data_IF_252898920878
#
_entry.id   IF_252898920878
#
_cell.length_a   1.000
_cell.length_b   1.000
_cell.length_c   1.000
_cell.angle_alpha   90.00
_cell.angle_beta   90.00
_cell.angle_gamma   90.00
#
_symmetry.space_group_name_H-M   'P 1'
#
loop_
_entity.id
_entity.type
_entity.pdbx_description
1 polymer ?
#
# COMPACT_ATOMS: atom_id res chain seq x y z
N UNK A 1 -9.94 26.23 6.51
CA UNK A 1 -10.64 27.68 5.46
C UNK A 1 -11.86 26.72 4.67
N UNK A 2 -12.22 27.92 4.05
CA UNK A 2 -13.88 27.39 3.09
C UNK A 2 -13.70 28.02 1.91
N UNK A 3 -14.30 27.88 0.93
CA UNK A 3 -14.79 28.15 -0.29
C UNK A 3 -15.79 27.96 -0.89
N UNK A 4 -16.70 28.87 -1.60
CA UNK A 4 -18.17 28.92 -2.18
C UNK A 4 -17.62 28.25 -3.76
N UNK A 5 -16.63 27.91 -4.00
CA UNK A 5 -16.24 27.25 -5.52
C UNK A 5 -17.09 26.10 -5.44
N UNK A 6 -17.77 26.07 -6.89
CA UNK A 6 -18.79 24.27 -7.19
C UNK A 6 -18.29 24.35 -8.67
N UNK A 7 -17.08 24.02 -8.94
CA UNK A 7 -16.72 23.50 -10.20
C UNK A 7 -17.58 22.61 -10.53
N UNK A 8 -18.10 22.35 -11.59
CA UNK A 8 -18.55 21.16 -12.45
C UNK A 8 -17.83 20.00 -13.14
N UNK A 9 -18.70 18.97 -13.39
CA UNK A 9 -17.93 17.96 -13.70
C UNK A 9 -17.15 17.77 -14.79
N UNK A 10 -17.47 18.59 -15.33
CA UNK A 10 -15.82 19.07 -16.58
C UNK A 10 -14.65 19.01 -16.04
N UNK A 11 -14.34 20.92 -15.55
CA UNK A 11 -13.38 20.44 -15.24
C UNK A 11 -12.41 19.40 -13.91
N UNK A 12 -13.12 18.55 -12.64
CA UNK A 12 -12.90 17.57 -12.61
C UNK A 12 -12.83 16.95 -12.99
N UNK A 13 -13.27 16.39 -14.10
CA UNK A 13 -12.89 15.15 -15.01
C UNK A 13 -11.48 15.71 -15.63
N UNK A 14 -11.33 16.54 -16.11
CA UNK A 14 -9.83 17.24 -16.38
C UNK A 14 -8.79 17.37 -15.89
N UNK A 15 -9.06 17.70 -14.25
CA UNK A 15 -8.32 18.20 -13.17
C UNK A 15 -7.65 16.53 -12.80
N UNK A 16 -8.62 15.69 -12.94
CA UNK A 16 -7.89 14.06 -12.85
C UNK A 16 -6.91 13.62 -13.15
N UNK A 17 -6.88 14.23 -14.70
CA UNK A 17 -6.10 13.59 -15.34
C UNK A 17 -4.10 14.23 -15.52
N UNK A 18 -3.83 15.09 -14.35
CA UNK A 18 -3.18 15.72 -13.71
C UNK A 18 -2.32 14.28 -12.69
N UNK A 19 -3.17 14.04 -11.73
CA UNK A 19 -3.40 12.67 -11.29
C UNK A 19 -2.67 11.21 -11.75
N UNK A 20 -2.68 11.11 -12.39
CA UNK A 20 -2.56 9.67 -13.05
C UNK A 20 -1.35 9.74 -13.51
N UNK A 21 -0.61 8.12 -13.50
CA UNK A 21 0.67 8.08 -13.90
C UNK A 21 1.55 8.29 -12.48
N UNK A 22 2.99 8.83 -12.94
CA UNK A 22 3.89 8.54 -12.10
C UNK A 22 3.90 10.10 -11.59
N UNK A 23 3.16 10.54 -10.15
CA UNK A 23 3.06 11.71 -9.68
C UNK A 23 4.39 12.09 -8.66
N UNK A 24 4.35 13.41 -7.87
CA UNK A 24 5.17 13.68 -6.68
C UNK A 24 3.93 14.12 -5.47
N UNK A 25 3.53 13.35 -4.65
CA UNK A 25 2.33 13.91 -3.46
C UNK A 25 3.42 14.18 -2.77
N UNK A 26 3.22 15.07 -2.32
CA UNK A 26 3.48 15.58 -0.47
C UNK A 26 2.68 14.93 0.37
N UNK A 27 3.03 13.98 1.27
CA UNK A 27 2.10 13.04 2.42
C UNK A 27 1.28 14.58 3.45
N UNK A 28 0.35 14.17 3.54
CA UNK A 28 0.05 15.29 4.81
C UNK A 28 0.68 15.01 6.13
N UNK A 29 1.05 16.17 6.65
CA UNK A 29 2.10 16.48 8.12
C UNK A 29 1.19 15.40 9.08
N UNK A 30 -0.32 15.26 9.09
CA UNK A 30 -0.63 13.63 9.92
C UNK A 30 -0.75 12.33 9.18
N UNK A 31 0.61 12.35 9.16
CA UNK A 31 0.77 10.87 8.40
C UNK A 31 2.28 9.82 9.16
N UNK A 32 2.35 8.56 8.62
CA UNK A 32 3.57 7.93 9.59
C UNK A 32 4.88 8.23 8.62
N UNK A 33 4.94 9.01 8.03
CA UNK A 33 6.40 9.63 7.67
C UNK A 33 7.16 9.80 8.50
N UNK A 34 8.61 9.19 8.53
CA UNK A 34 9.52 9.62 9.66
C UNK A 34 10.40 11.02 8.88
N UNK A 35 10.24 12.27 9.86
CA UNK A 35 11.28 13.16 9.30
C UNK A 35 12.58 13.05 10.47
N UNK A 36 13.98 13.13 10.10
CA UNK A 36 14.70 13.25 11.28
C UNK A 36 14.35 11.98 12.04
N UNK A 37 14.13 10.79 12.34
CA UNK A 37 13.92 9.77 12.62
C UNK A 37 12.43 9.68 13.41
N UNK A 38 11.66 10.82 14.05
CA UNK A 38 10.73 11.13 14.46
C UNK A 38 9.06 10.96 12.96
N UNK A 39 7.84 10.51 13.74
CA UNK A 39 6.79 9.96 12.79
C UNK A 39 6.03 11.80 12.57
N UNK A 40 5.95 12.07 11.42
CA UNK A 40 5.01 13.36 10.79
C UNK A 40 4.25 13.69 11.77
N UNK A 41 3.52 12.66 12.31
CA UNK A 41 2.23 13.22 13.01
C UNK A 41 2.46 13.48 14.41
N UNK A 42 3.87 12.74 15.09
CA UNK A 42 3.82 13.27 16.25
C UNK A 42 4.08 14.99 16.51
N UNK A 43 5.12 15.13 15.47
CA UNK A 43 5.65 16.36 15.09
C UNK A 43 4.39 17.63 14.90
N UNK A 44 3.46 17.21 14.38
CA UNK A 44 2.25 18.18 13.57
C UNK A 44 1.28 18.00 15.28
N UNK A 45 1.13 17.05 16.31
CA UNK A 45 0.83 16.85 17.21
C UNK A 45 1.05 18.12 18.41
N UNK A 46 2.41 17.84 18.17
CA UNK A 46 3.46 18.74 19.59
C UNK A 46 3.31 20.09 19.21
N UNK A 47 3.07 20.50 17.75
CA UNK A 47 2.64 22.09 16.88
C UNK A 47 4.22 22.44 16.42
N UNK A 48 4.76 21.56 16.25
CA UNK A 48 6.16 22.11 15.54
C UNK A 48 6.21 22.19 14.13
N UNK A 49 6.68 22.76 13.97
CA UNK A 49 6.86 23.62 12.29
C UNK A 49 8.05 22.53 11.64
N UNK A 50 7.08 21.98 10.29
CA UNK A 50 8.22 21.22 9.64
C UNK A 50 7.54 20.60 8.20
N UNK A 51 8.50 20.20 7.13
CA UNK A 51 8.28 20.08 5.65
C UNK A 51 8.33 18.88 5.54
N UNK A 52 7.07 18.33 4.93
CA UNK A 52 7.28 16.49 3.97
C UNK A 52 7.52 17.02 3.35
N UNK A 53 8.73 16.12 2.47
CA UNK A 53 9.58 16.14 1.19
C UNK A 53 8.30 15.23 0.35
N UNK A 54 8.35 15.40 -0.84
CA UNK A 54 7.23 15.02 -1.66
C UNK A 54 7.37 13.59 -2.30
N UNK A 55 6.91 12.78 -2.75
CA UNK A 55 7.08 11.02 -2.31
C UNK A 55 6.99 10.61 -3.99
N UNK A 56 7.51 10.29 -4.91
CA UNK A 56 6.90 9.62 -6.05
C UNK A 56 5.85 8.36 -5.37
N UNK A 57 4.41 8.53 -6.68
CA UNK A 57 3.94 8.10 -6.09
C UNK A 57 2.86 7.25 -7.77
N UNK A 58 3.31 6.34 -8.15
CA UNK A 58 2.00 5.64 -9.46
C UNK A 58 0.66 5.36 -8.92
N UNK A 59 -0.09 5.85 -9.67
CA UNK A 59 -1.84 6.44 -10.01
C UNK A 59 -1.58 5.76 -11.30
N UNK A 60 -2.44 4.42 -11.27
CA UNK A 60 -2.70 3.64 -12.39
C UNK A 60 -4.34 4.47 -12.84
N UNK A 61 -4.83 4.32 -11.81
CA UNK A 61 -6.38 5.16 -12.71
C UNK A 61 -6.94 6.03 -11.62
N UNK A 62 -7.49 6.87 -12.07
CA UNK A 62 -8.23 7.44 -10.92
C UNK A 62 -9.27 8.68 -11.84
N UNK A 63 -10.34 7.84 -11.61
CA UNK A 63 -11.70 8.29 -12.14
C UNK A 63 -13.38 8.85 -11.35
N UNK A 64 -13.62 9.62 -11.96
CA UNK A 64 -15.15 10.12 -11.27
C UNK A 64 -15.99 9.06 -11.45
N UNK A 65 -16.94 8.63 -10.86
CA UNK A 65 -17.50 7.69 -10.67
C UNK A 65 -18.93 8.64 -10.68
N UNK A 66 -19.53 9.23 -9.87
CA UNK A 66 -20.74 9.82 -9.08
C UNK A 66 -20.43 11.17 -8.78
N UNK A 67 -21.38 12.60 -8.85
CA UNK A 67 -21.64 13.51 -8.29
C UNK A 67 -22.49 13.58 -7.64
N UNK A 68 -23.08 13.31 -6.52
CA UNK A 68 -24.28 13.34 -5.84
C UNK A 68 -24.66 14.74 -5.37
N UNK A 69 -23.52 15.57 -5.15
CA UNK A 69 -24.76 16.53 -5.02
C UNK A 69 -23.25 17.95 -5.39
N UNK A 70 -23.43 19.25 -5.50
CA UNK A 70 -22.42 19.96 -5.41
C UNK A 70 -21.17 20.23 -4.76
N UNK A 71 -21.43 19.71 -3.57
CA UNK A 71 -20.21 19.68 -2.39
C UNK A 71 -19.45 18.26 -2.47
N UNK A 72 -19.88 17.00 -3.51
CA UNK A 72 -19.34 15.42 -3.36
C UNK A 72 -19.09 15.11 -4.64
N UNK A 73 -18.30 14.43 -4.18
CA UNK A 73 -17.66 13.69 -5.74
C UNK A 73 -17.02 12.53 -4.86
N UNK A 74 -17.51 11.10 -5.83
CA UNK A 74 -17.38 10.10 -6.00
C UNK A 74 -16.49 9.49 -6.59
N UNK A 75 -15.15 9.20 -6.31
CA UNK A 75 -13.24 9.00 -6.83
C UNK A 75 -13.15 7.64 -6.64
N UNK A 76 -12.92 6.68 -7.90
CA UNK A 76 -12.28 5.52 -7.66
C UNK A 76 -10.88 5.77 -8.32
N UNK A 77 -9.58 5.10 -7.34
CA UNK A 77 -8.66 5.42 -7.74
C UNK A 77 -7.86 4.13 -7.24
N UNK A 78 -6.57 3.41 -8.24
CA UNK A 78 -5.95 2.52 -8.03
C UNK A 78 -4.52 2.72 -7.77
N UNK A 79 -3.63 2.87 -7.57
CA UNK A 79 -2.58 3.07 -7.02
C UNK A 79 -1.45 2.19 -6.58
N UNK A 80 -0.08 2.37 -6.35
CA UNK A 80 1.02 1.89 -5.98
C UNK A 80 0.80 1.85 -4.43
N UNK A 81 1.69 1.49 -3.40
CA UNK A 81 2.05 1.33 -2.36
C UNK A 81 2.39 2.94 -1.56
N UNK A 82 1.76 3.15 -0.42
CA UNK A 82 2.50 4.71 -0.58
C UNK A 82 1.50 5.55 -0.54
N UNK A 83 0.51 5.61 -1.28
CA UNK A 83 -0.20 6.26 -1.53
C UNK A 83 -1.55 6.97 -0.52
N UNK A 84 -1.73 8.48 -0.48
CA UNK A 84 -2.13 9.15 0.48
C UNK A 84 -3.37 9.83 -0.13
N UNK A 85 -4.51 9.41 -0.05
CA UNK A 85 -6.07 9.59 -0.84
C UNK A 85 -6.00 10.58 -0.31
N UNK A 86 -5.92 11.12 0.82
CA UNK A 86 -6.19 12.61 1.38
C UNK A 86 -4.96 13.67 1.04
N UNK A 87 -3.84 13.45 0.19
CA UNK A 87 -3.41 14.23 -0.20
C UNK A 87 -3.97 14.78 -1.44
N UNK A 88 -4.58 13.25 -2.26
CA UNK A 88 -5.14 13.33 -3.90
C UNK A 88 -6.06 14.45 -3.23
N UNK A 89 -6.94 14.52 -2.26
CA UNK A 89 -8.40 15.13 -2.24
C UNK A 89 -8.19 16.58 -1.83
N UNK A 90 -6.85 16.77 -1.55
CA UNK A 90 -6.58 18.37 -1.06
C UNK A 90 -5.60 18.85 -2.22
N UNK A 91 -4.56 18.30 -2.64
CA UNK A 91 -4.57 18.67 -3.90
C UNK A 91 -5.59 18.62 -5.34
N UNK A 92 -6.19 18.11 -5.58
CA UNK A 92 -7.36 18.52 -6.46
C UNK A 92 -8.00 19.77 -6.11
N UNK A 93 -8.55 19.71 -4.74
CA UNK A 93 -9.37 21.23 -4.19
C UNK A 93 -8.24 22.34 -4.66
N UNK A 94 -7.03 22.53 -4.03
CA UNK A 94 -6.22 23.04 -5.14
C UNK A 94 -6.11 23.77 -6.21
N UNK A 95 -6.04 22.61 -7.32
CA UNK A 95 -6.20 22.17 -8.66
C UNK A 95 -7.81 23.18 -9.42
N UNK A 96 -8.36 22.82 -8.44
CA UNK A 96 -9.92 23.16 -9.28
C UNK A 96 -10.13 24.73 -8.23
N UNK A 97 -9.45 25.13 -7.13
CA UNK A 97 -9.59 26.95 -6.98
C UNK A 97 -10.59 26.68 -5.89
N UNK A 98 -10.55 25.69 -5.17
CA UNK A 98 -11.32 25.13 -3.99
C UNK A 98 -10.48 24.20 -3.09
N UNK A 99 -11.31 23.78 -1.96
CA UNK A 99 -10.78 22.62 -0.68
C UNK A 99 -11.33 21.60 -0.61
N UNK A 100 -10.39 20.60 -0.60
CA UNK A 100 -10.85 19.42 -0.78
C UNK A 100 -10.58 18.19 0.81
N UNK A 101 -11.36 17.30 1.24
CA UNK A 101 -11.25 16.88 1.96
C UNK A 101 -11.84 15.17 1.61
N UNK A 102 -11.63 14.27 2.46
CA UNK A 102 -11.84 13.06 2.23
C UNK A 102 -13.30 12.97 3.19
N UNK A 103 -14.61 12.78 2.81
CA UNK A 103 -15.78 12.40 3.76
C UNK A 103 -15.61 10.83 4.28
N UNK A 104 -15.59 10.31 2.87
CA UNK A 104 -15.58 8.70 3.55
C UNK A 104 -14.64 8.03 2.60
N UNK A 105 -14.11 6.93 2.67
CA UNK A 105 -13.68 5.85 1.59
C UNK A 105 -13.51 4.60 2.33
N UNK A 106 -13.15 3.38 1.15
CA UNK A 106 -13.36 2.68 0.94
C UNK A 106 -12.62 1.68 0.34
N UNK A 107 -11.42 1.14 0.56
CA UNK A 107 -10.37 0.36 0.24
C UNK A 107 -10.98 -1.07 -0.09
N UNK A 108 -11.18 -1.42 -1.57
CA UNK A 108 -11.61 -2.37 -2.29
C UNK A 108 -10.63 -3.64 -2.16
N UNK A 109 -9.89 -3.46 -2.64
CA UNK A 109 -8.80 -4.73 -2.63
C UNK A 109 -7.45 -4.12 -2.71
N UNK A 110 -6.54 -4.36 -2.01
CA UNK A 110 -5.08 -4.70 -2.05
C UNK A 110 -4.23 -5.69 -2.02
N UNK A 111 -3.14 -5.56 -3.04
CA UNK A 111 -2.53 -6.86 -4.27
C UNK A 111 -3.87 -8.06 -4.38
N UNK A 112 -3.38 -9.26 -3.57
CA UNK A 112 -5.01 -10.56 -3.88
C UNK A 112 -5.94 -10.44 -3.05
N UNK A 113 -5.81 -9.48 -2.05
CA UNK A 113 -7.64 -9.80 -1.33
C UNK A 113 -7.75 -8.30 -1.51
N UNK A 114 -9.38 -9.08 -1.82
CA UNK A 114 -10.53 -7.99 -1.80
C UNK A 114 -11.40 -8.20 -0.64
N UNK A 115 -11.69 -7.03 -0.23
CA UNK A 115 -12.75 -6.50 1.16
C UNK A 115 -14.11 -7.20 0.92
N UNK A 116 -14.25 -7.89 0.16
CA UNK A 116 -15.73 -8.44 -0.29
C UNK A 116 -15.30 -10.27 0.61
N UNK A 117 -14.14 -10.30 0.28
CA UNK A 117 -13.96 -12.17 0.76
C UNK A 117 -13.34 -11.87 2.10
N UNK A 118 -13.27 -10.91 2.68
CA UNK A 118 -12.95 -10.02 4.47
C UNK A 118 -14.24 -10.79 5.51
N UNK A 119 -13.97 -11.30 6.43
CA UNK A 119 -14.76 -11.30 7.67
C UNK A 119 -15.22 -10.20 7.80
N UNK A 120 -16.33 -9.42 8.36
CA UNK A 120 -16.92 -8.18 8.89
C UNK A 120 -16.79 -8.67 10.33
N UNK A 121 -16.37 -7.62 11.27
CA UNK A 121 -16.14 -7.50 12.90
C UNK A 121 -17.26 -8.57 13.39
N UNK A 122 -18.31 -8.55 13.23
CA UNK A 122 -19.45 -9.66 13.93
C UNK A 122 -19.23 -10.82 13.27
N UNK A 123 -19.17 -11.25 12.38
CA UNK A 123 -18.66 -12.53 11.95
C UNK A 123 -17.17 -12.82 12.67
N UNK A 124 -16.01 -12.14 13.08
CA UNK A 124 -15.14 -12.32 13.65
C UNK A 124 -15.46 -12.31 15.08
N UNK A 125 -16.17 -11.87 15.87
CA UNK A 125 -17.02 -12.10 16.92
C UNK A 125 -17.58 -13.17 17.07
N UNK A 126 -18.17 -13.42 16.38
CA UNK A 126 -19.14 -14.29 16.81
C UNK A 126 -18.12 -15.71 16.40
N UNK A 127 -17.46 -15.47 15.58
CA UNK A 127 -16.26 -16.93 15.60
C UNK A 127 -15.13 -17.11 16.59
N UNK A 128 -14.84 -16.06 17.15
CA UNK A 128 -14.03 -16.03 18.64
C UNK A 128 -13.99 -17.32 19.18
N UNK A 129 -13.13 -17.60 19.40
CA UNK A 129 -13.36 -18.63 20.33
C UNK A 129 -13.37 -20.35 19.79
N UNK A 130 -13.71 -19.96 18.48
CA UNK A 130 -14.22 -21.42 17.66
C UNK A 130 -13.01 -21.69 16.57
N UNK A 131 -12.64 -23.14 16.55
CA UNK A 131 -11.17 -23.49 15.75
C UNK A 131 -11.91 -23.05 14.44
N UNK A 132 -12.82 -22.46 13.95
CA UNK A 132 -13.67 -22.07 12.43
C UNK A 132 -12.92 -21.29 11.80
N UNK A 133 -12.74 -20.25 13.07
CA UNK A 133 -11.88 -18.69 12.90
C UNK A 133 -10.62 -19.10 12.24
N UNK A 134 -9.41 -20.10 12.35
CA UNK A 134 -8.39 -20.61 11.76
C UNK A 134 -8.49 -20.82 10.22
N UNK A 135 -9.24 -21.23 9.87
CA UNK A 135 -10.24 -21.52 8.35
C UNK A 135 -10.17 -20.69 7.76
N UNK A 136 -10.56 -19.06 8.31
CA UNK A 136 -10.54 -17.86 7.38
C UNK A 136 -8.90 -17.37 7.20
N UNK A 137 -8.22 -17.83 7.81
CA UNK A 137 -6.99 -17.91 7.69
C UNK A 137 -6.38 -17.86 6.43
N UNK A 138 -5.83 -16.60 5.52
CA UNK A 138 -5.48 -17.17 4.21
C UNK A 138 -3.55 -17.21 4.06
N UNK A 139 -3.53 -18.40 3.15
CA UNK A 139 -1.88 -19.38 3.25
C UNK A 139 -1.19 -17.74 3.19
N UNK A 140 0.12 -17.25 3.74
CA UNK A 140 1.14 -16.46 3.64
C UNK A 140 1.68 -15.66 2.02
N UNK A 141 1.58 -17.43 1.37
CA UNK A 141 1.73 -17.10 -0.01
C UNK A 141 1.07 -16.37 -1.05
N UNK A 142 -0.35 -16.29 -0.57
CA UNK A 142 -1.25 -15.76 -1.74
C UNK A 142 -0.80 -14.09 -1.23
N UNK A 143 -0.13 -13.65 -0.25
CA UNK A 143 0.24 -12.22 -0.43
C UNK A 143 1.65 -12.06 -0.76
N UNK A 144 2.29 -12.52 -1.67
CA UNK A 144 3.20 -12.61 -1.92
C UNK A 144 3.51 -13.27 -3.30
N UNK A 145 2.14 -13.39 -4.41
CA UNK A 145 2.12 -13.69 -6.00
C UNK A 145 2.67 -12.89 -6.84
N UNK A 146 2.74 -11.53 -6.21
CA UNK A 146 3.15 -10.16 -7.17
C UNK A 146 4.29 -10.37 -7.03
N UNK A 147 5.00 -11.06 -6.48
CA UNK A 147 6.63 -11.28 -6.62
C UNK A 147 7.28 -13.05 -7.13
N UNK A 148 8.23 -12.42 -7.38
CA UNK A 148 8.86 -13.60 -8.08
C UNK A 148 9.49 -14.96 -6.81
N UNK A 149 8.81 -16.17 -7.33
CA UNK A 149 9.52 -17.25 -6.40
C UNK A 149 10.61 -17.57 -6.42
N UNK A 150 11.42 -17.48 -5.76
CA UNK A 150 12.87 -18.77 -5.61
C UNK A 150 12.88 -20.00 -4.88
N UNK A 151 13.43 -20.94 -4.85
CA UNK A 151 13.30 -21.79 -4.13
C UNK A 151 14.84 -22.33 -3.13
N UNK A 152 14.39 -22.20 -1.84
CA UNK A 152 16.02 -22.20 -1.61
C UNK A 152 16.65 -23.81 -1.13
N UNK A 153 17.53 -24.34 -1.12
CA UNK A 153 18.43 -25.09 -0.64
C UNK A 153 18.17 -25.25 0.60
N UNK A 154 18.47 -27.00 1.29
CA UNK A 154 18.19 -27.28 2.78
C UNK A 154 19.31 -26.27 2.98
N UNK A 155 20.36 -26.25 3.34
CA UNK A 155 21.52 -25.41 3.20
C UNK A 155 21.44 -23.73 3.28
N UNK A 156 20.36 -22.80 2.13
CA UNK A 156 19.93 -21.96 2.70
C UNK A 156 18.83 -21.47 3.39
N UNK A 157 17.88 -22.75 3.49
CA UNK A 157 17.03 -22.47 4.40
C UNK A 157 17.26 -22.26 6.07
N UNK A 158 18.49 -22.89 6.38
CA UNK A 158 19.51 -23.02 7.67
C UNK A 158 19.73 -21.45 8.08
N UNK A 159 20.56 -21.06 6.68
CA UNK A 159 20.50 -19.33 6.86
C UNK A 159 19.75 -18.63 6.63
N UNK A 160 18.62 -18.37 5.85
CA UNK A 160 17.74 -17.83 5.84
C UNK A 160 16.65 -17.34 7.17
N UNK A 161 16.61 -18.67 7.76
CA UNK A 161 16.06 -18.86 9.00
C UNK A 161 16.70 -17.63 10.37
N UNK A 162 17.63 -17.82 10.03
CA UNK A 162 18.33 -16.72 10.97
C UNK A 162 19.09 -15.53 10.26
N UNK A 163 18.14 -14.93 9.36
CA UNK A 163 18.07 -13.44 8.63
C UNK A 163 19.54 -13.56 8.13
N UNK A 164 20.64 -14.75 7.62
CA UNK A 164 21.45 -14.31 6.94
C UNK A 164 21.29 -14.80 5.31
N UNK A 165 21.81 -14.62 4.56
CA UNK A 165 21.74 -14.90 3.18
C UNK A 165 21.73 -16.33 2.79
N UNK A 166 21.30 -16.82 1.88
CA UNK A 166 21.10 -18.85 2.07
C UNK A 166 20.70 -18.61 0.23
N UNK A 167 21.56 -19.24 -0.13
CA UNK A 167 21.41 -20.29 -1.14
C UNK A 167 19.86 -20.12 -1.91
N UNK A 168 19.50 -20.05 -2.98
CA UNK A 168 18.83 -19.79 -3.63
C UNK A 168 18.58 -20.55 -5.24
N UNK A 169 17.72 -21.41 -5.75
CA UNK A 169 17.97 -21.95 -7.02
C UNK A 169 16.45 -20.92 -7.96
N UNK A 170 17.30 -20.30 -8.54
CA UNK A 170 15.97 -19.14 -9.36
C UNK A 170 16.65 -19.49 -10.97
N UNK A 171 15.33 -19.10 -11.70
CA UNK A 171 15.49 -18.96 -13.42
C UNK A 171 14.51 -17.73 -13.52
N UNK A 172 15.38 -16.40 -14.12
CA UNK A 172 14.30 -15.40 -14.90
C UNK A 172 14.26 -14.59 -13.69
N UNK A 173 15.03 -14.68 -12.93
CA UNK A 173 15.11 -13.50 -12.03
C UNK A 173 16.42 -12.17 -11.60
N UNK A 174 16.61 -11.10 -12.06
CA UNK A 174 17.48 -9.96 -12.08
C UNK A 174 18.50 -9.64 -10.67
N UNK A 175 19.58 -9.32 -10.83
CA UNK A 175 20.31 -9.38 -9.82
C UNK A 175 19.88 -8.29 -9.16
N UNK A 176 19.21 -7.73 -7.36
CA UNK A 176 18.89 -6.95 -7.17
C UNK A 176 17.24 -6.91 -7.00
N UNK A 177 16.83 -8.00 -7.78
CA UNK A 177 15.45 -7.63 -7.75
C UNK A 177 15.00 -8.48 -5.65
N UNK A 178 13.72 -7.77 -5.82
CA UNK A 178 13.23 -8.29 -4.98
C UNK A 178 11.74 -9.81 -5.58
N UNK A 179 12.20 -10.57 -4.27
CA UNK A 179 11.28 -12.02 -4.45
C UNK A 179 11.34 -12.37 -3.07
N UNK A 180 10.39 -14.03 -3.06
CA UNK A 180 10.40 -14.62 -2.30
C UNK A 180 11.21 -15.66 -2.42
N UNK A 181 11.44 -16.39 -0.93
CA UNK A 181 12.13 -17.92 -1.27
C UNK A 181 11.36 -18.81 -0.49
N UNK A 182 10.84 -19.85 -1.31
CA UNK A 182 10.23 -20.97 -0.49
C UNK A 182 10.91 -22.18 -0.35
N UNK A 183 10.67 -23.21 0.61
CA UNK A 183 11.00 -24.50 0.81
C UNK A 183 10.21 -25.25 0.90
N UNK A 184 9.63 -26.13 0.28
CA UNK A 184 8.42 -27.15 0.65
C UNK A 184 7.23 -26.60 -0.46
N UNK A 185 7.07 -25.53 -0.62
CA UNK A 185 5.77 -25.09 -1.01
C UNK A 185 6.10 -23.85 -0.02
N UNK A 186 6.38 -23.62 1.18
CA UNK A 186 6.26 -22.51 2.43
C UNK A 186 6.53 -21.33 2.15
N UNK A 187 6.59 -20.32 2.10
CA UNK A 187 7.32 -19.41 2.04
C UNK A 187 8.08 -19.30 3.47
N UNK A 188 9.68 -18.55 3.16
CA UNK A 188 10.31 -18.72 4.20
C UNK A 188 10.70 -17.33 4.42
N UNK A 189 11.51 -16.60 3.58
CA UNK A 189 11.61 -15.14 3.32
C UNK A 189 11.62 -14.47 1.93
N UNK A 190 11.06 -13.10 2.41
CA UNK A 190 11.04 -12.20 1.42
C UNK A 190 12.71 -11.13 1.71
N UNK A 191 13.05 -11.21 0.47
CA UNK A 191 14.39 -10.34 0.09
C UNK A 191 14.71 -10.09 -1.23
N UNK A 192 16.01 -9.78 -1.50
CA UNK A 192 16.69 -9.56 -2.81
C UNK A 192 17.63 -10.51 -3.35
N UNK A 193 17.20 -10.77 -4.51
CA UNK A 193 18.31 -12.06 -5.56
C UNK A 193 19.41 -11.32 -5.54
N UNK A 194 20.69 -11.69 -4.86
CA UNK A 194 22.09 -11.44 -5.37
C UNK A 194 22.91 -12.81 -5.56
N UNK A 195 23.51 -12.89 -7.02
CA UNK A 195 24.43 -13.98 -6.90
C UNK A 195 24.29 -15.22 -6.43
N UNK A 196 22.79 -15.66 -7.14
CA UNK A 196 22.80 -16.96 -6.26
C UNK A 196 22.08 -17.19 -4.88
N UNK A 197 22.07 -16.50 -4.21
CA UNK A 197 21.32 -16.26 -2.73
C UNK A 197 20.54 -14.79 -2.59
N UNK A 198 19.63 -15.70 -1.51
CA UNK A 198 18.53 -14.63 -1.57
C UNK A 198 18.97 -13.56 -0.11
N UNK A 199 19.44 -12.46 -0.55
CA UNK A 199 19.59 -11.47 1.14
C UNK A 199 18.44 -10.98 2.04
N UNK A 200 17.63 -11.78 2.97
CA UNK A 200 16.52 -11.53 2.84
C UNK A 200 16.32 -10.34 3.52
N UNK A 201 15.63 -9.45 3.95
CA UNK A 201 14.60 -8.09 4.48
C UNK A 201 13.71 -8.39 5.45
N UNK A 202 12.81 -9.73 5.25
CA UNK A 202 12.07 -10.14 6.20
C UNK A 202 12.37 -11.90 6.33
N UNK A 203 11.89 -12.45 7.56
CA UNK A 203 11.80 -13.79 7.58
C UNK A 203 10.63 -14.34 7.97
N UNK A 204 9.71 -15.02 7.88
CA UNK A 204 9.00 -15.84 8.01
C UNK A 204 8.76 -16.85 9.13
N UNK A 205 8.10 -16.98 10.45
CA UNK A 205 8.26 -18.25 11.41
C UNK A 205 7.35 -18.65 11.46
N UNK A 206 6.73 -20.16 10.37
CA UNK A 206 6.10 -20.99 10.29
C UNK A 206 6.06 -22.00 11.27
#
# INVERSE_FOLDING_TARGET
>A
ASSDARPDETPIKEALHAFVGEIMQVPPKYSAVKIDGQRAYKLARDGEDFEVEPRPLWVEELVMLDRPDPDHVILAMTCGKGGYVRAIARDLGEALGCFGHVTRLRRIWSGPFRAEDGLTLDQIDALAHSPELDSHIRPLEEGLEDLPQVRCTDAGLARLKNGNPGMVVASDIDYGEECWASHDGRAVAVGRFKAGELHPSRVFNQ
#
